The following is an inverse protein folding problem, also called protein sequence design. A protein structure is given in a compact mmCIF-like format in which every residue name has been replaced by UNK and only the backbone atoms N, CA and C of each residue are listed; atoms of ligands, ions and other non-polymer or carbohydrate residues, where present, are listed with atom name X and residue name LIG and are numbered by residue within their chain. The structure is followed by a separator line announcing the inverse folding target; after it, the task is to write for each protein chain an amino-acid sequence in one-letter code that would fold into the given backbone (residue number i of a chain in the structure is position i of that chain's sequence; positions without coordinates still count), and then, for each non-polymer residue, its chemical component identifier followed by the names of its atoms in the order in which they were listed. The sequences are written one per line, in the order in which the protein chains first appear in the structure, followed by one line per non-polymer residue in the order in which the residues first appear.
data_IF_731314008163
#
_entry.id   IF_731314008163
#
_cell.length_a   1.000
_cell.length_b   1.000
_cell.length_c   1.000
_cell.angle_alpha   90.00
_cell.angle_beta   90.00
_cell.angle_gamma   90.00
#
_symmetry.space_group_name_H-M   'P 1'
#
loop_
_entity.id
_entity.type
_entity.pdbx_description
1 polymer ?
#
# COMPACT_ATOMS: atom_id res chain seq x y z
N UNK A 1 22.57 5.33 -14.78
CA UNK A 1 22.04 4.83 -13.64
C UNK A 1 20.61 4.93 -13.53
N UNK A 2 20.10 4.12 -13.57
CA UNK A 2 18.72 3.89 -13.99
C UNK A 2 18.06 4.48 -13.04
N UNK A 3 17.30 5.45 -12.90
CA UNK A 3 16.41 6.22 -12.32
C UNK A 3 15.14 5.83 -12.55
N UNK A 4 15.14 4.38 -11.88
CA UNK A 4 14.03 3.66 -11.42
C UNK A 4 12.70 4.60 -11.64
N UNK A 5 12.06 5.12 -12.85
CA UNK A 5 10.90 5.76 -12.75
C UNK A 5 9.85 4.72 -12.03
N UNK A 6 9.39 4.29 -10.69
CA UNK A 6 8.28 4.05 -10.13
C UNK A 6 7.34 4.89 -10.16
N UNK A 7 7.24 6.17 -10.53
CA UNK A 7 6.53 7.57 -10.70
C UNK A 7 4.57 6.71 -10.08
N UNK A 8 4.45 5.86 -10.18
CA UNK A 8 2.96 5.13 -10.19
C UNK A 8 3.17 3.67 -10.18
N UNK A 9 2.00 3.47 -9.05
CA UNK A 9 1.90 2.01 -9.07
C UNK A 9 0.80 1.72 -10.09
N UNK A 10 1.20 0.56 -10.90
CA UNK A 10 0.59 0.14 -11.42
C UNK A 10 -0.31 -1.11 -11.29
N UNK A 11 -1.50 -0.65 -11.64
CA UNK A 11 -2.71 -1.43 -11.00
C UNK A 11 -2.77 -2.67 -11.72
N UNK A 12 -1.84 -3.59 -12.67
CA UNK A 12 -1.63 -4.76 -12.61
C UNK A 12 -0.97 -5.46 -12.14
N UNK A 13 0.02 -4.37 -10.91
CA UNK A 13 0.76 -4.97 -10.11
C UNK A 13 -0.16 -5.50 -9.01
N UNK A 14 -1.18 -4.59 -8.87
CA UNK A 14 -1.72 -4.51 -7.43
C UNK A 14 -2.31 -6.01 -7.72
N UNK A 15 -3.58 -6.13 -8.86
CA UNK A 15 -3.90 -7.31 -9.03
C UNK A 15 -3.00 -8.85 -9.03
N UNK A 16 -2.30 -8.61 -9.75
CA UNK A 16 -1.77 -10.22 -9.63
C UNK A 16 -0.53 -9.84 -8.05
N UNK A 17 -0.52 -9.20 -7.24
CA UNK A 17 -0.16 -9.36 -6.26
C UNK A 17 -1.44 -10.17 -4.95
N UNK A 18 -2.71 -9.97 -5.16
CA UNK A 18 -4.00 -10.21 -4.34
C UNK A 18 -4.17 -11.61 -5.40
N UNK A 19 -4.03 -11.59 -6.25
CA UNK A 19 -4.12 -13.21 -7.43
C UNK A 19 -3.30 -14.14 -6.65
N UNK A 20 -1.66 -13.84 -6.46
CA UNK A 20 -0.85 -14.40 -5.54
C UNK A 20 -0.80 -15.04 -4.46
N UNK A 21 -1.56 -13.89 -3.67
CA UNK A 21 -1.51 -14.51 -2.07
C UNK A 21 -3.38 -14.54 -1.51
N UNK A 22 -3.64 -15.02 -2.75
CA UNK A 22 -5.80 -14.90 -2.37
C UNK A 22 -5.96 -14.38 -1.69
N UNK A 23 -5.52 -13.19 -1.47
CA UNK A 23 -6.15 -12.17 -0.43
C UNK A 23 -6.94 -11.08 -1.40
N UNK A 24 -8.39 -10.84 -0.32
CA UNK A 24 -9.03 -9.81 -1.16
C UNK A 24 -8.71 -8.34 -0.93
N UNK A 25 -9.15 -7.32 -1.34
CA UNK A 25 -9.08 -5.90 -1.53
C UNK A 25 -8.82 -5.60 0.07
N UNK A 26 -10.05 -5.77 0.37
CA UNK A 26 -10.84 -5.42 2.09
C UNK A 26 -9.28 -5.98 2.79
N UNK A 27 -8.83 -7.28 2.66
CA UNK A 27 -7.73 -7.71 3.49
C UNK A 27 -6.51 -7.34 3.08
N UNK A 28 -6.05 -6.07 1.87
CA UNK A 28 -4.99 -5.44 1.67
C UNK A 28 -4.82 -3.94 1.77
N UNK A 29 -3.24 -3.76 2.38
CA UNK A 29 -3.16 -2.62 3.27
C UNK A 29 -2.07 -2.18 2.45
N UNK A 30 -1.92 -1.21 1.42
CA UNK A 30 -0.78 -0.07 1.08
C UNK A 30 0.34 0.66 1.67
N UNK A 31 1.45 0.58 1.97
CA UNK A 31 2.07 1.68 2.42
C UNK A 31 3.01 2.15 1.63
N UNK A 32 2.79 3.91 1.14
CA UNK A 32 3.54 4.31 0.16
C UNK A 32 4.13 5.60 0.66
N UNK A 33 4.76 6.51 0.07
CA UNK A 33 4.95 7.90 0.69
C UNK A 33 4.80 8.56 -0.73
N UNK A 34 4.34 8.08 -2.00
CA UNK A 34 3.59 9.25 -2.49
C UNK A 34 2.00 8.69 -2.62
N UNK A 35 1.39 10.29 -2.15
CA UNK A 35 0.20 10.52 -2.54
C UNK A 35 -0.88 10.09 -3.29
N UNK A 36 -0.08 10.07 -4.74
CA UNK A 36 -0.70 9.19 -5.63
C UNK A 36 -0.65 7.98 -5.70
N UNK A 37 0.15 6.86 -5.46
CA UNK A 37 -0.22 5.31 -5.30
C UNK A 37 -0.81 4.80 -4.43
N UNK A 38 -1.01 6.03 -3.24
CA UNK A 38 -2.12 5.01 -2.43
C UNK A 38 -3.75 5.97 -2.80
N UNK A 39 -3.44 7.02 -3.36
CA UNK A 39 -4.81 7.19 -4.32
C UNK A 39 -5.53 6.23 -5.09
N UNK A 40 -4.76 5.92 -5.97
CA UNK A 40 -4.54 4.79 -7.05
C UNK A 40 -4.79 3.35 -6.35
N UNK A 41 -4.40 2.90 -4.97
CA UNK A 41 -4.79 1.60 -4.59
C UNK A 41 -6.11 1.82 -3.98
N UNK A 42 -6.26 2.94 -3.07
CA UNK A 42 -7.97 2.91 -2.71
C UNK A 42 -8.76 3.38 -3.97
N UNK A 43 -8.92 3.75 -4.84
CA UNK A 43 -9.26 3.66 -6.01
C UNK A 43 -9.74 1.93 -6.47
N UNK A 44 -8.50 1.32 -6.56
CA UNK A 44 -9.04 -0.20 -6.95
C UNK A 44 -9.45 -0.73 -5.65
N UNK A 45 -9.87 -0.25 -4.68
CA UNK A 45 -10.18 -0.87 -3.46
C UNK A 45 -9.89 -1.68 -2.28
N UNK A 46 -8.40 -1.22 -2.09
CA UNK A 46 -7.25 -1.36 -0.93
C UNK A 46 -7.43 -0.47 -0.26
N UNK A 47 -7.07 -1.15 1.11
CA UNK A 47 -6.70 0.22 2.12
C UNK A 47 -5.35 0.62 1.78
N UNK A 48 -5.60 2.30 2.27
CA UNK A 48 -3.93 2.90 1.78
C UNK A 48 -3.71 3.89 3.01
N UNK A 49 -2.41 3.97 3.22
CA UNK A 49 -1.65 4.56 3.89
C UNK A 49 -0.45 5.71 3.80
N UNK A 50 -0.64 7.08 3.61
CA UNK A 50 0.29 7.50 2.66
C UNK A 50 1.18 7.95 4.42
N UNK A 51 2.72 7.28 4.09
CA UNK A 51 3.49 7.26 4.85
C UNK A 51 4.92 8.31 4.61
N UNK A 52 5.24 8.97 5.18
CA UNK A 52 6.33 9.81 5.30
C UNK A 52 7.14 9.81 6.46
N UNK A 53 7.11 8.89 7.44
CA UNK A 53 8.11 8.57 8.54
C UNK A 53 8.02 7.57 8.96
N UNK A 54 8.69 6.38 9.65
CA UNK A 54 8.44 5.42 10.67
C UNK A 54 7.41 5.25 11.14
N UNK A 55 7.28 6.61 12.01
CA UNK A 55 6.21 7.08 13.06
C UNK A 55 5.11 6.98 12.24
N UNK A 56 4.48 7.62 11.61
CA UNK A 56 3.62 7.31 10.25
C UNK A 56 2.83 5.27 10.33
N UNK A 57 3.91 4.85 10.26
CA UNK A 57 3.45 3.12 10.06
C UNK A 57 3.35 2.69 10.96
N UNK A 58 3.90 2.93 12.32
CA UNK A 58 3.75 2.75 13.63
C UNK A 58 2.29 3.05 14.29
N UNK A 59 2.05 4.08 13.83
CA UNK A 59 0.49 4.91 13.71
C UNK A 59 -0.38 4.26 13.68
N UNK A 60 -0.06 3.53 12.41
CA UNK A 60 -1.09 2.98 11.27
C UNK A 60 -0.92 1.84 11.99
N UNK A 61 -0.31 0.71 12.20
CA UNK A 61 -0.52 -0.13 12.59
C UNK A 61 -0.92 -0.46 13.58
N UNK A 62 -1.00 0.85 14.93
CA UNK A 62 -1.24 0.88 15.97
C UNK A 62 -2.97 0.92 15.79
N UNK A 63 -3.51 1.60 14.83
CA UNK A 63 -4.84 1.90 14.76
C UNK A 63 -5.66 0.59 14.18
N UNK A 64 -4.79 0.18 13.66
CA UNK A 64 -4.99 -1.14 12.55
C UNK A 64 -4.94 -2.23 13.48
N UNK A 65 -4.75 -1.96 14.51
CA UNK A 65 -4.41 -3.28 15.61
C UNK A 65 -3.96 -4.59 15.18
N UNK A 66 -2.77 -4.06 14.32
CA UNK A 66 -1.64 -5.02 13.60
C UNK A 66 -0.49 -4.71 14.91
N UNK A 67 -0.41 -6.12 15.66
CA UNK A 67 0.93 -5.85 16.27
C UNK A 67 2.07 -6.56 15.71
N UNK A 68 3.39 -5.95 15.81
CA UNK A 68 4.57 -6.75 15.34
C UNK A 68 4.90 -8.10 16.01
N UNK A 69 4.84 -9.21 15.36
CA UNK A 69 4.87 -10.58 15.87
C UNK A 69 6.71 -10.48 15.91
#
# INVERSE_FOLDING_TARGET
MDETLHRRLDPAIIARIMERNQVSAEDFVLFDDLAENVHAAVQAGLHGVVVQSPADAMQAFNVMGISKH
#
